data_IF_868600523926
#
_entry.id   IF_868600523926
#
_cell.length_a   1.000
_cell.length_b   1.000
_cell.length_c   1.000
_cell.angle_alpha   90.00
_cell.angle_beta   90.00
_cell.angle_gamma   90.00
#
_symmetry.space_group_name_H-M   'P 1'
#
loop_
_entity.id
_entity.type
_entity.pdbx_description
1 polymer ?
#
# COMPACT_ATOMS: atom_id res chain seq x y z
N UNK A 1 -21.28 -15.60 -7.41
CA UNK A 1 -19.87 -16.12 -5.61
C UNK A 1 -18.92 -16.83 -6.53
N UNK A 2 -17.79 -16.18 -6.12
CA UNK A 2 -16.87 -17.25 -6.89
C UNK A 2 -16.24 -18.65 -6.21
N UNK A 3 -16.05 -19.43 -7.32
CA UNK A 3 -15.62 -20.72 -6.60
C UNK A 3 -14.11 -20.69 -5.72
N UNK A 4 -14.36 -22.30 -5.13
CA UNK A 4 -12.83 -21.60 -4.31
C UNK A 4 -11.31 -21.63 -5.29
N UNK A 5 -11.52 -22.41 -6.39
CA UNK A 5 -10.40 -22.39 -7.35
C UNK A 5 -10.49 -20.47 -7.30
N UNK A 6 -11.24 -20.08 -7.63
CA UNK A 6 -11.56 -18.67 -8.11
C UNK A 6 -11.15 -17.81 -6.90
N UNK A 7 -10.80 -18.06 -5.80
CA UNK A 7 -10.05 -17.32 -4.22
C UNK A 7 -8.71 -17.56 -4.16
N UNK A 8 -8.03 -18.64 -4.82
CA UNK A 8 -6.36 -19.07 -5.15
C UNK A 8 -6.32 -17.58 -5.53
N UNK A 9 -4.96 -17.23 -5.43
CA UNK A 9 -3.73 -16.11 -5.42
C UNK A 9 -2.70 -15.62 -5.31
N UNK A 10 -2.04 -15.26 -5.53
CA UNK A 10 -0.61 -14.73 -5.00
C UNK A 10 -0.75 -12.84 -4.56
N UNK A 11 0.20 -12.94 -3.51
CA UNK A 11 0.06 -11.52 -3.04
C UNK A 11 1.20 -11.34 -3.50
N UNK A 12 1.61 -10.43 -4.50
CA UNK A 12 2.58 -9.57 -4.92
C UNK A 12 2.82 -8.13 -4.03
N UNK A 13 4.29 -8.02 -4.08
CA UNK A 13 4.50 -6.51 -3.08
C UNK A 13 6.05 -6.13 -4.14
N UNK A 14 6.18 -4.77 -4.19
CA UNK A 14 6.77 -4.00 -4.63
C UNK A 14 7.30 -2.55 -4.28
N UNK A 15 8.15 -2.10 -3.99
CA UNK A 15 8.73 -0.65 -4.11
C UNK A 15 8.58 0.12 -5.38
N UNK A 16 7.75 1.46 -4.93
CA UNK A 16 8.20 2.47 -6.00
C UNK A 16 8.19 3.72 -5.56
N UNK A 17 9.54 4.51 -6.15
CA UNK A 17 9.52 5.73 -5.68
C UNK A 17 8.60 6.82 -6.34
N UNK A 18 8.34 7.86 -5.00
CA UNK A 18 7.22 8.59 -5.30
C UNK A 18 7.72 9.78 -5.05
N UNK A 19 7.25 11.55 -5.86
CA UNK A 19 7.81 12.41 -6.02
C UNK A 19 7.15 13.15 -4.86
N UNK A 20 7.96 13.91 -4.17
CA UNK A 20 7.63 14.57 -2.63
C UNK A 20 6.50 15.54 -3.15
N UNK A 21 5.80 15.34 -2.92
CA UNK A 21 4.76 16.00 -2.88
C UNK A 21 3.57 16.94 -2.09
N UNK A 22 3.05 17.59 -1.51
CA UNK A 22 1.69 17.47 -0.72
C UNK A 22 0.24 18.06 -1.58
N UNK A 23 -0.40 17.69 -1.68
CA UNK A 23 -1.84 18.19 -1.83
C UNK A 23 -2.94 18.07 -1.14
N UNK A 24 -4.03 19.07 -1.12
CA UNK A 24 -4.79 19.16 -0.43
C UNK A 24 -6.36 17.88 -1.14
N UNK A 25 -6.69 17.52 -0.11
CA UNK A 25 -7.63 16.28 -0.93
C UNK A 25 -9.43 17.70 -0.62
N UNK A 26 -9.57 18.29 -1.71
CA UNK A 26 -10.57 19.51 -1.42
C UNK A 26 -12.10 18.76 -0.62
N UNK A 27 -12.13 17.53 -0.86
CA UNK A 27 -13.55 16.62 -0.38
C UNK A 27 -13.72 16.98 0.93
N UNK A 28 -12.58 16.30 1.43
CA UNK A 28 -12.55 15.75 3.22
C UNK A 28 -11.52 17.00 3.61
N UNK A 29 -10.47 18.08 2.90
CA UNK A 29 -9.80 19.33 3.52
C UNK A 29 -8.73 18.39 4.04
N UNK A 30 -8.77 16.75 3.75
CA UNK A 30 -7.01 16.12 4.24
C UNK A 30 -5.82 16.49 3.29
N UNK A 31 -4.90 16.21 3.70
CA UNK A 31 -3.65 16.09 3.24
C UNK A 31 -2.96 15.33 2.49
N UNK A 32 -2.39 14.99 1.35
CA UNK A 32 -1.85 13.42 1.27
C UNK A 32 -0.46 14.27 0.73
N UNK A 33 0.47 13.27 0.30
CA UNK A 33 1.82 13.03 0.30
C UNK A 33 2.94 13.38 2.00
N UNK A 34 2.22 12.61 2.59
CA UNK A 34 2.94 12.52 4.04
C UNK A 34 2.67 10.89 4.43
N UNK A 35 3.70 10.48 4.96
CA UNK A 35 3.94 9.17 5.72
C UNK A 35 2.89 8.53 5.98
N UNK A 36 2.36 7.25 5.62
CA UNK A 36 1.02 6.73 5.94
C UNK A 36 1.72 4.72 5.95
N UNK A 37 2.25 4.78 7.25
CA UNK A 37 2.29 3.24 7.66
C UNK A 37 0.86 2.50 8.12
N UNK A 38 -0.21 3.02 7.97
CA UNK A 38 -0.98 2.22 8.68
C UNK A 38 -1.44 3.00 9.93
N UNK A 39 -1.99 2.72 10.62
CA UNK A 39 -3.10 2.79 11.95
C UNK A 39 -1.62 2.61 13.27
N UNK A 40 -1.13 1.88 13.17
CA UNK A 40 -0.06 1.30 14.17
C UNK A 40 1.49 1.64 14.50
N UNK A 41 1.60 2.97 13.34
CA UNK A 41 2.69 3.64 13.85
C UNK A 41 2.00 5.42 13.57
N UNK A 42 3.00 6.41 14.40
CA UNK A 42 2.66 7.48 14.90
C UNK A 42 2.38 8.37 13.42
N UNK A 43 2.08 8.85 12.82
CA UNK A 43 2.11 9.50 11.40
C UNK A 43 3.05 10.60 11.62
N UNK A 44 4.41 10.75 11.07
CA UNK A 44 5.62 11.78 11.16
C UNK A 44 4.79 12.77 9.54
N UNK A 45 5.49 13.75 10.18
CA UNK A 45 4.92 15.57 9.63
C UNK A 45 5.73 14.86 8.00
N UNK A 46 5.96 14.00 7.87
CA UNK A 46 7.68 14.18 6.40
C UNK A 46 7.02 13.33 5.07
N UNK A 47 7.28 14.20 4.10
CA UNK A 47 6.70 14.02 2.82
C UNK A 47 7.41 12.45 2.59
N UNK A 48 6.40 12.05 1.79
CA UNK A 48 7.07 10.51 1.60
C UNK A 48 7.62 10.86 0.02
N UNK A 49 8.11 9.39 0.08
CA UNK A 49 9.39 9.71 -1.42
C UNK A 49 8.93 8.05 -1.78
N UNK A 50 8.63 7.09 -0.76
CA UNK A 50 8.32 5.60 -1.50
C UNK A 50 7.22 5.48 -0.79
N UNK A 51 6.49 4.09 -1.54
CA UNK A 51 5.78 3.52 -1.86
C UNK A 51 5.69 2.09 -1.71
N UNK A 52 5.33 1.07 -0.47
CA UNK A 52 5.15 0.00 -0.68
C UNK A 52 3.52 -0.49 -1.17
N UNK A 53 3.58 -1.25 -2.49
CA UNK A 53 2.67 -1.55 -2.99
C UNK A 53 2.37 -3.10 -2.78
N UNK A 54 1.39 -2.83 -2.66
CA UNK A 54 0.49 -4.80 -2.41
C UNK A 54 -0.67 -4.84 -3.67
N UNK A 55 -0.13 -6.10 -3.93
CA UNK A 55 -1.44 -6.51 -5.27
C UNK A 55 -1.88 -8.17 -4.98
N UNK A 56 -3.22 -8.54 -5.29
CA UNK A 56 -3.61 -9.41 -5.18
C UNK A 56 -3.54 -9.91 -6.63
N UNK A 57 -3.22 -11.03 -7.14
CA UNK A 57 -3.37 -11.37 -8.74
C UNK A 57 -4.25 -12.66 -8.07
N UNK A 58 -5.21 -13.02 -9.24
CA UNK A 58 -5.77 -14.39 -8.81
C UNK A 58 -4.92 -15.30 -9.79
N UNK A 59 -4.63 -16.72 -9.70
CA UNK A 59 -4.49 -17.97 -10.24
C UNK A 59 -4.83 -18.09 -11.78
N UNK A 60 -6.68 -18.45 -11.65
CA UNK A 60 -7.55 -18.79 -12.24
C UNK A 60 -8.19 -18.12 -13.29
N UNK A 61 -8.66 -16.84 -13.12
CA UNK A 61 -8.85 -15.65 -13.69
C UNK A 61 -8.14 -14.05 -13.85
N UNK A 62 -8.77 -13.78 -14.60
CA UNK A 62 -7.22 -12.73 -15.33
C UNK A 62 -7.83 -11.65 -14.14
N UNK A 63 -7.38 -11.55 -13.15
CA UNK A 63 -8.42 -10.25 -11.96
C UNK A 63 -6.80 -9.99 -10.85
N UNK A 64 -6.46 -8.83 -11.30
CA UNK A 64 -5.00 -8.16 -10.48
C UNK A 64 -5.71 -6.95 -9.12
N UNK A 65 -5.28 -6.42 -8.57
CA UNK A 65 -5.97 -5.51 -7.84
C UNK A 65 -4.47 -4.85 -7.00
N UNK A 66 -4.31 -3.57 -6.78
CA UNK A 66 -4.10 -3.12 -5.61
C UNK A 66 -4.95 -3.49 -4.33
N UNK A 67 -4.28 -4.00 -3.29
CA UNK A 67 -4.89 -3.97 -1.91
C UNK A 67 -4.52 -3.02 -0.49
N UNK A 68 -2.84 -2.81 -0.66
CA UNK A 68 -2.78 -2.21 0.06
C UNK A 68 -1.62 -0.74 -0.61
N UNK A 69 -1.42 -0.13 0.01
CA UNK A 69 -0.21 1.40 -0.64
C UNK A 69 0.45 1.45 1.01
N UNK A 70 1.37 1.30 1.29
CA UNK A 70 2.02 2.05 2.41
C UNK A 70 3.38 3.39 1.99
N UNK A 71 3.29 3.97 2.48
CA UNK A 71 3.97 5.51 2.56
C UNK A 71 5.36 5.56 3.30
N UNK A 72 6.11 5.70 3.14
CA UNK A 72 7.15 6.17 3.84
C UNK A 72 8.36 7.54 3.19
N UNK A 73 9.45 7.86 4.16
CA UNK A 73 10.26 8.94 4.05
C UNK A 73 11.58 7.46 3.57
N UNK A 74 12.35 7.35 2.49
CA UNK A 74 12.97 6.44 2.11
C UNK A 74 12.62 5.13 1.86
N UNK A 75 13.51 4.16 1.94
CA UNK A 75 13.07 2.97 1.84
C UNK A 75 11.83 2.61 2.44
N UNK A 76 10.72 1.69 3.10
CA UNK A 76 9.80 1.02 3.42
C UNK A 76 10.58 -0.09 4.22
N UNK A 77 10.63 0.28 5.77
CA UNK A 77 10.90 -0.68 6.60
C UNK A 77 9.84 -1.60 7.37
N UNK A 78 10.05 -2.65 6.71
CA UNK A 78 8.83 -4.00 6.69
C UNK A 78 9.02 -3.96 8.19
N UNK A 79 8.65 -4.75 8.93
CA UNK A 79 8.71 -5.93 10.24
C UNK A 79 7.17 -7.03 9.90
N UNK A 80 7.65 -7.60 8.65
CA UNK A 80 6.92 -8.91 8.57
C UNK A 80 6.66 -9.76 9.57
N UNK A 81 5.88 -9.72 10.76
CA UNK A 81 5.41 -10.50 11.47
C UNK A 81 4.52 -11.99 10.69
N UNK A 82 5.00 -12.77 10.18
CA UNK A 82 4.02 -13.52 10.18
C UNK A 82 4.26 -14.57 11.10
N UNK A 83 2.61 -14.33 11.86
CA UNK A 83 1.68 -15.10 12.72
C UNK A 83 1.48 -16.45 11.93
N UNK A 84 1.62 -17.47 12.35
CA UNK A 84 1.28 -18.96 12.31
C UNK A 84 0.04 -19.64 12.89
#
# INVERSE_FOLDING_TARGET
MLSQEQKHGILLFDEIILRESIAVKSSNLSYVGFENVGNEIPTSNTKDNHGLVFMFQSLSVNFCQPVAVFTSTGTVKDVFTVTH
#
